data_IF_101331709243
#
_entry.id   IF_101331709243
#
_cell.length_a   1.000
_cell.length_b   1.000
_cell.length_c   1.000
_cell.angle_alpha   90.00
_cell.angle_beta   90.00
_cell.angle_gamma   90.00
#
_symmetry.space_group_name_H-M   'P 1'
#
loop_
_entity.id
_entity.type
_entity.pdbx_description
1 polymer ?
#
# COMPACT_ATOMS: atom_id res chain seq x y z
N UNK A 1 9.79 -3.36 17.94
CA UNK A 1 9.64 -4.12 16.24
C UNK A 1 9.61 -2.57 15.43
N UNK A 2 10.42 -2.82 14.12
CA UNK A 2 10.05 -1.10 13.19
C UNK A 2 8.70 -0.78 12.86
N UNK A 3 8.16 0.26 12.54
CA UNK A 3 6.84 0.27 12.29
C UNK A 3 7.13 0.88 10.87
N UNK A 4 6.08 -0.25 10.34
CA UNK A 4 5.86 0.18 8.89
C UNK A 4 4.08 -0.01 8.58
N UNK A 5 4.06 1.32 7.96
CA UNK A 5 2.67 1.45 7.22
C UNK A 5 2.50 0.70 5.70
N UNK A 6 0.82 0.42 5.75
CA UNK A 6 0.58 0.25 4.27
C UNK A 6 -0.28 0.69 4.39
N UNK A 7 -0.12 1.66 3.19
CA UNK A 7 -1.60 2.76 2.65
C UNK A 7 -1.99 2.16 0.95
N UNK A 8 -3.46 2.60 1.18
CA UNK A 8 -3.40 2.24 -0.45
C UNK A 8 -4.66 3.57 -0.36
N UNK A 9 -4.82 4.11 -2.34
CA UNK A 9 -6.11 5.15 -2.53
C UNK A 9 -5.68 5.12 -3.58
N UNK A 10 -7.16 5.69 -3.74
CA UNK A 10 -7.66 5.64 -5.35
C UNK A 10 -6.52 6.61 -6.27
N UNK A 11 -6.11 6.28 -7.33
CA UNK A 11 -5.43 6.82 -8.16
C UNK A 11 -5.87 7.84 -9.57
N UNK A 12 -6.04 8.75 -9.27
CA UNK A 12 -6.71 9.24 -10.94
C UNK A 12 -6.17 8.76 -12.23
N UNK A 13 -6.56 9.05 -13.19
CA UNK A 13 -6.39 9.00 -14.85
C UNK A 13 -5.17 9.54 -14.90
N UNK A 14 -5.03 10.90 -14.41
CA UNK A 14 -3.94 12.34 -14.50
C UNK A 14 -2.62 11.58 -13.66
N UNK A 15 -2.87 10.41 -12.86
CA UNK A 15 -1.73 9.64 -12.16
C UNK A 15 -1.71 10.35 -10.82
N UNK A 16 -2.65 11.45 -10.59
CA UNK A 16 -2.31 12.11 -9.05
C UNK A 16 -3.38 10.77 -7.63
N UNK A 17 -2.35 10.91 -6.65
CA UNK A 17 -3.07 10.16 -5.59
C UNK A 17 -3.52 10.28 -4.48
N UNK A 18 -5.14 10.42 -4.62
CA UNK A 18 -5.88 10.80 -3.54
C UNK A 18 -5.51 10.64 -2.29
N UNK A 19 -6.29 11.25 -0.88
CA UNK A 19 -6.09 10.82 0.26
C UNK A 19 -5.91 9.06 0.54
N UNK A 20 -5.32 8.82 1.55
CA UNK A 20 -5.81 7.32 2.12
C UNK A 20 -6.77 6.50 2.23
N UNK A 21 -7.17 5.58 1.89
CA UNK A 21 -8.55 5.16 1.92
C UNK A 21 -8.27 3.40 2.82
N UNK A 22 -6.87 3.09 2.64
CA UNK A 22 -6.14 2.11 3.76
C UNK A 22 -5.39 2.59 4.36
N UNK A 23 -4.62 2.67 5.55
CA UNK A 23 -3.74 2.83 6.02
C UNK A 23 -3.58 2.10 7.83
N UNK A 24 -2.48 0.81 7.51
CA UNK A 24 -2.57 -0.39 8.70
C UNK A 24 -1.62 -0.41 8.38
N UNK A 25 -1.36 -0.45 10.22
CA UNK A 25 0.36 -0.79 10.21
C UNK A 25 0.56 -2.16 10.17
N UNK A 26 1.88 -2.65 9.47
CA UNK A 26 2.65 -4.27 9.87
C UNK A 26 3.60 -4.07 10.59
N UNK A 27 3.19 -5.24 11.37
CA UNK A 27 4.37 -5.72 12.36
C UNK A 27 4.96 -6.31 11.63
N UNK A 28 6.31 -5.80 11.48
CA UNK A 28 7.53 -7.42 10.97
C UNK A 28 8.85 -7.04 11.62
N UNK A 29 9.83 -7.98 11.63
CA UNK A 29 11.11 -8.03 11.90
C UNK A 29 11.89 -7.19 11.50
N UNK A 30 11.85 -7.13 9.94
CA UNK A 30 12.85 -5.98 9.02
C UNK A 30 11.75 -5.87 7.75
N UNK A 31 12.78 -5.09 6.83
CA UNK A 31 11.69 -4.08 5.75
C UNK A 31 11.15 -5.53 4.45
N UNK A 32 12.20 -6.67 4.97
CA UNK A 32 11.98 -7.47 3.92
C UNK A 32 10.49 -8.41 4.07
N UNK A 33 10.69 -8.51 5.72
CA UNK A 33 9.48 -9.27 6.11
C UNK A 33 8.10 -8.13 5.70
N UNK A 34 8.36 -6.90 6.25
CA UNK A 34 7.06 -5.92 5.72
C UNK A 34 6.75 -5.62 4.20
N UNK A 35 7.53 -6.39 3.42
CA UNK A 35 7.68 -6.19 1.94
C UNK A 35 6.50 -7.41 1.40
N UNK A 36 6.97 -8.34 2.33
CA UNK A 36 6.51 -10.08 2.25
C UNK A 36 4.91 -9.89 2.53
N UNK A 37 4.59 -8.91 3.60
CA UNK A 37 3.47 -8.95 4.18
C UNK A 37 3.25 -7.72 3.36
N UNK A 38 3.22 -6.98 2.77
CA UNK A 38 2.62 -6.12 2.38
C UNK A 38 1.76 -6.74 0.46
N UNK A 39 2.85 -7.74 0.37
CA UNK A 39 2.34 -8.12 -0.85
C UNK A 39 0.87 -9.51 -0.78
N UNK A 40 1.14 -10.23 0.33
CA UNK A 40 0.08 -10.77 0.62
C UNK A 40 -1.40 -9.97 1.09
N UNK A 41 -1.35 -8.90 2.04
CA UNK A 41 -2.45 -8.06 2.49
C UNK A 41 -3.17 -7.62 1.03
N UNK A 42 -1.95 -7.07 -0.64
CA UNK A 42 -2.66 -6.46 -1.23
C UNK A 42 -3.60 -7.58 -2.12
N UNK A 43 -3.90 -9.05 -1.55
CA UNK A 43 -4.69 -9.80 -2.16
C UNK A 43 -5.81 -10.00 -1.50
N UNK A 44 -5.85 -9.41 -0.64
CA UNK A 44 -6.76 -9.53 0.27
C UNK A 44 -7.98 -8.17 0.83
N UNK A 45 -7.58 -7.00 -0.17
CA UNK A 45 -8.22 -5.81 0.27
C UNK A 45 -9.13 -5.60 -0.86
N UNK A 46 -10.78 -5.71 -0.05
CA UNK A 46 -11.77 -5.43 -0.56
C UNK A 46 -12.35 -4.04 -1.24
N UNK A 47 -11.67 -3.38 -0.72
CA UNK A 47 -11.89 -1.88 -1.80
C UNK A 47 -11.28 -2.22 -3.21
N UNK A 48 -12.11 -2.47 -3.63
CA UNK A 48 -11.95 -2.50 -5.41
C UNK A 48 -11.73 -1.32 -5.80
N UNK A 49 -11.89 0.08 -5.51
CA UNK A 49 -11.54 1.37 -5.67
C UNK A 49 -9.84 1.77 -5.64
N UNK A 50 -9.33 1.32 -4.50
CA UNK A 50 -8.09 1.26 -4.12
C UNK A 50 -7.10 0.78 -5.34
N UNK A 51 -6.61 1.26 -6.45
CA UNK A 51 -5.46 0.91 -7.20
C UNK A 51 -3.90 1.34 -6.94
N UNK A 52 -3.95 1.85 -5.79
CA UNK A 52 -2.35 2.34 -5.79
C UNK A 52 -2.22 1.76 -4.11
N UNK A 53 -1.34 0.98 -4.08
CA UNK A 53 -0.18 1.09 -3.08
C UNK A 53 0.68 1.10 -2.67
N UNK A 54 1.30 1.28 -1.16
CA UNK A 54 2.55 1.31 -1.16
C UNK A 54 3.13 1.18 0.48
N UNK A 55 3.95 0.78 0.47
CA UNK A 55 4.77 0.35 1.87
C UNK A 55 5.80 1.34 2.56
N UNK A 56 5.41 1.89 3.93
CA UNK A 56 6.62 2.93 3.97
C UNK A 56 7.04 2.75 5.31
N UNK A 57 8.31 2.86 5.97
CA UNK A 57 9.06 3.03 7.16
C UNK A 57 8.98 4.09 8.11
N UNK A 58 9.13 3.91 9.22
CA UNK A 58 8.53 4.70 10.80
C UNK A 58 9.05 6.26 10.12
N UNK A 59 10.18 6.33 8.45
CA UNK A 59 10.55 7.27 8.82
C UNK A 59 9.75 8.10 7.26
N UNK A 60 9.15 7.30 6.88
CA UNK A 60 8.08 7.81 5.43
C UNK A 60 8.74 7.60 4.55
N UNK A 61 9.87 6.63 4.79
CA UNK A 61 10.54 6.06 3.49
C UNK A 61 9.57 4.73 2.25
N UNK A 62 9.42 5.32 1.37
CA UNK A 62 8.67 4.08 0.75
C UNK A 62 9.67 3.00 0.61
N UNK A 63 9.26 1.66 1.00
CA UNK A 63 10.10 0.75 0.38
C UNK A 63 9.42 -0.39 -0.32
N UNK A 64 8.05 0.21 -0.84
CA UNK A 64 7.32 -1.00 -1.95
C UNK A 64 6.61 -0.29 -2.13
N UNK A 65 5.83 -0.42 -3.76
CA UNK A 65 4.54 0.05 -4.10
C UNK A 65 3.65 -1.18 -5.36
N UNK A 66 2.86 -1.48 -5.03
CA UNK A 66 1.83 -1.94 -6.47
C UNK A 66 1.04 -0.94 -6.77
N UNK A 67 1.06 -0.87 -8.12
CA UNK A 67 -0.63 -0.34 -8.87
C UNK A 67 -1.21 -1.56 -9.56
N UNK A 68 -2.72 -1.49 -9.21
CA UNK A 68 -3.51 -1.94 -9.88
C UNK A 68 -3.52 -1.42 -10.95
N UNK A 69 -4.01 -2.44 -12.02
CA UNK A 69 -4.61 -2.09 -13.42
C UNK A 69 -5.97 -1.12 -13.03
N UNK A 70 -5.86 0.07 -13.63
CA UNK A 70 -7.70 0.76 -13.65
C UNK A 70 -8.01 -0.10 -13.91
N UNK A 71 -9.25 0.43 -13.03
CA UNK A 71 -10.63 -0.47 -13.19
C UNK A 71 -11.33 -0.10 -15.02
N UNK A 72 -11.07 -0.60 -16.04
CA UNK A 72 -11.69 -0.82 -17.10
C UNK A 72 -13.56 -0.09 -16.88
N UNK A 73 -14.14 1.15 -16.57
CA UNK A 73 -15.09 1.44 -16.47
C UNK A 73 -16.27 0.88 -18.30
#
# INVERSE_FOLDING_TARGET
MPDYRLRGAVRGADGEIGAPRLDEMLTAADAKEAVRLANRRSLTIEDDAVNALWLVDANGTMLWSLRRADLES
#
